data_IF_625986850581
#
_entry.id   IF_625986850581
#
_cell.length_a   1.000
_cell.length_b   1.000
_cell.length_c   1.000
_cell.angle_alpha   90.00
_cell.angle_beta   90.00
_cell.angle_gamma   90.00
#
_symmetry.space_group_name_H-M   'P 1'
#
loop_
_entity.id
_entity.type
_entity.pdbx_description
1 polymer ?
#
# COMPACT_ATOMS: atom_id res chain seq x y z
N UNK A 1 -14.46 7.00 -2.41
CA UNK A 1 -13.29 6.42 -2.27
C UNK A 1 -13.10 5.14 -2.53
N UNK A 2 -12.37 4.74 -2.94
CA UNK A 2 -12.12 3.13 -4.03
C UNK A 2 -12.39 1.91 -3.06
N UNK A 3 -13.31 1.26 -2.50
CA UNK A 3 -13.63 -0.07 -1.10
C UNK A 3 -12.83 -1.25 -1.85
N UNK A 4 -12.54 -0.86 -2.96
CA UNK A 4 -11.24 -2.17 -3.43
C UNK A 4 -10.04 -2.38 -2.81
N UNK A 5 -9.94 -0.65 -3.14
CA UNK A 5 -8.29 -0.76 -2.42
C UNK A 5 -7.98 -0.76 -1.21
N UNK A 6 -8.85 -0.22 -0.54
CA UNK A 6 -9.11 0.13 1.00
C UNK A 6 -9.26 -1.88 1.39
N UNK A 7 -9.72 -2.66 0.63
CA UNK A 7 -10.19 -4.16 1.05
C UNK A 7 -8.63 -4.43 0.90
N UNK A 8 -7.66 -4.19 -0.33
CA UNK A 8 -6.75 -4.76 -0.43
C UNK A 8 -5.58 -4.00 0.63
N UNK A 9 -5.57 -3.04 0.55
CA UNK A 9 -4.65 -2.43 1.79
C UNK A 9 -5.09 -3.03 3.13
N UNK A 10 -6.03 -3.28 3.29
CA UNK A 10 -6.69 -3.87 4.99
C UNK A 10 -6.22 -5.20 4.94
N UNK A 11 -6.41 -6.10 3.92
CA UNK A 11 -5.61 -7.32 4.23
C UNK A 11 -3.64 -6.98 4.41
N UNK A 12 -3.30 -6.17 3.60
CA UNK A 12 -2.10 -6.00 3.37
C UNK A 12 -1.49 -5.64 4.92
N UNK A 13 -2.22 -4.71 5.17
CA UNK A 13 -1.89 -4.12 6.94
C UNK A 13 -1.59 -5.34 7.67
N UNK A 14 -2.59 -6.71 7.97
CA UNK A 14 -3.03 -7.08 8.21
C UNK A 14 -1.75 -8.70 8.40
N UNK A 15 -1.33 -8.28 6.99
CA UNK A 15 -0.85 -9.89 7.18
C UNK A 15 1.13 -9.23 7.07
N UNK A 16 1.33 -7.99 6.89
CA UNK A 16 2.89 -7.33 7.26
C UNK A 16 3.20 -6.73 8.38
N UNK A 17 1.52 -7.08 9.58
CA UNK A 17 1.78 -6.69 10.54
C UNK A 17 1.90 -5.26 11.23
N UNK A 18 2.20 -4.24 10.21
CA UNK A 18 2.01 -2.98 10.34
C UNK A 18 1.06 -2.29 11.45
N UNK A 19 1.27 -2.09 11.98
CA UNK A 19 0.49 -1.35 13.31
C UNK A 19 0.58 0.13 13.52
N UNK A 20 1.01 1.10 12.85
CA UNK A 20 0.58 2.68 12.13
C UNK A 20 -0.30 2.63 11.12
N UNK A 21 -0.83 4.03 10.91
CA UNK A 21 -1.60 4.23 10.08
C UNK A 21 -1.05 4.38 8.80
N UNK A 22 -2.28 3.53 7.88
CA UNK A 22 -1.88 3.69 6.63
C UNK A 22 -2.89 4.44 5.78
N UNK A 23 -2.37 5.59 4.86
CA UNK A 23 -2.91 6.01 4.10
C UNK A 23 -2.83 6.10 2.41
N UNK A 24 -3.77 6.21 1.60
CA UNK A 24 -3.23 5.91 0.54
C UNK A 24 -4.01 7.48 -0.25
N UNK A 25 -3.68 6.96 -1.50
CA UNK A 25 -4.12 8.37 -2.97
C UNK A 25 -3.98 7.02 -3.97
N UNK A 26 -4.91 7.18 -4.88
CA UNK A 26 -4.45 6.79 -6.17
C UNK A 26 -5.30 7.89 -7.34
N UNK A 27 -4.21 8.19 -8.33
CA UNK A 27 -4.32 8.79 -9.13
C UNK A 27 -3.60 8.63 -10.12
N UNK A 28 -4.63 8.24 -11.69
CA UNK A 28 -3.70 8.20 -12.60
C UNK A 28 -2.94 7.36 -12.74
N UNK A 29 -3.57 5.61 -12.46
CA UNK A 29 -2.68 4.49 -12.43
C UNK A 29 -1.72 4.57 -11.42
N UNK A 30 -1.31 5.66 -10.50
CA UNK A 30 -0.38 5.85 -9.42
C UNK A 30 -1.25 5.37 -7.91
N UNK A 31 -0.90 3.96 -7.05
CA UNK A 31 -0.82 4.23 -5.95
C UNK A 31 0.02 4.43 -4.73
N UNK A 32 -0.24 6.01 -4.38
CA UNK A 32 0.39 6.27 -2.98
C UNK A 32 0.37 5.81 -1.95
N UNK A 33 1.05 5.37 -1.02
CA UNK A 33 0.46 4.41 -0.12
C UNK A 33 1.85 5.32 1.25
N UNK A 34 1.25 6.34 2.23
CA UNK A 34 1.67 7.00 3.29
C UNK A 34 1.77 6.53 4.36
N UNK A 35 2.75 6.20 5.04
CA UNK A 35 3.34 5.43 6.06
C UNK A 35 4.40 5.02 6.82
N UNK A 36 4.41 5.61 8.33
CA UNK A 36 6.14 5.74 8.82
C UNK A 36 6.44 4.44 9.49
N UNK A 37 6.10 3.15 8.55
CA UNK A 37 6.28 1.66 8.60
C UNK A 37 6.30 1.29 7.24
N UNK A 38 7.24 1.62 6.07
CA UNK A 38 7.15 1.22 4.79
C UNK A 38 7.98 -0.22 4.98
N UNK A 39 8.77 -0.24 5.72
CA UNK A 39 9.56 -1.87 5.25
C UNK A 39 8.74 -2.93 6.14
N UNK A 40 7.57 -2.49 6.87
CA UNK A 40 6.59 -3.64 7.57
C UNK A 40 5.42 -4.29 6.23
N UNK A 41 5.31 -3.22 5.14
CA UNK A 41 4.71 -3.40 3.83
C UNK A 41 5.57 -3.97 2.74
N UNK A 42 6.62 -3.68 2.44
CA UNK A 42 7.51 -3.94 1.65
C UNK A 42 7.98 -5.72 2.22
N UNK A 43 8.28 -5.68 3.49
CA UNK A 43 7.91 -7.08 3.97
C UNK A 43 9.35 -7.88 3.48
N UNK A 44 9.75 -8.61 3.94
CA UNK A 44 11.01 -9.56 3.98
C UNK A 44 11.72 -9.91 2.36
N UNK A 45 12.45 -9.28 2.22
CA UNK A 45 13.15 -9.51 0.51
C UNK A 45 12.13 -8.47 -0.37
N UNK A 46 11.24 -8.16 -0.17
CA UNK A 46 10.07 -7.70 -1.59
C UNK A 46 8.79 -8.87 -1.35
N UNK A 47 8.89 -9.33 -0.82
CA UNK A 47 7.95 -10.43 -1.08
C UNK A 47 6.46 -10.26 -0.82
N UNK A 48 6.42 -9.28 0.51
CA UNK A 48 4.80 -9.01 0.06
C UNK A 48 4.55 -7.67 -0.49
N UNK A 49 5.44 -6.95 -0.99
CA UNK A 49 5.15 -5.70 -1.75
C UNK A 49 4.62 -6.53 -3.21
N UNK A 50 5.47 -7.20 -3.42
CA UNK A 50 5.71 -8.23 -4.96
C UNK A 50 4.11 -8.84 -5.20
N UNK A 51 3.69 -9.63 -3.95
CA UNK A 51 2.31 -10.35 -3.56
C UNK A 51 0.98 -9.69 -4.15
N UNK A 52 1.38 -8.26 -3.16
CA UNK A 52 0.38 -7.35 -3.18
C UNK A 52 0.33 -6.33 -4.91
N UNK A 53 1.44 -6.20 -5.16
CA UNK A 53 1.76 -5.68 -6.48
C UNK A 53 0.74 -6.02 -7.89
N UNK A 54 1.33 -7.75 -7.74
CA UNK A 54 0.19 -8.80 -8.40
C UNK A 54 -1.70 -8.43 -8.36
N UNK A 55 -1.78 -8.15 -6.48
CA UNK A 55 -3.34 -8.03 -6.76
C UNK A 55 -3.62 -6.80 -7.13
N UNK A 56 -2.65 -5.79 -6.94
CA UNK A 56 -3.10 -4.42 -7.80
C UNK A 56 -3.25 -4.39 -9.02
N UNK A 57 -2.81 -5.02 -9.91
CA UNK A 57 -2.80 -5.30 -11.33
C UNK A 57 -3.68 -6.04 -11.98
N UNK A 58 -4.30 -6.91 -11.15
CA UNK A 58 -5.61 -7.60 -11.76
C UNK A 58 -6.78 -6.98 -10.99
N UNK A 59 -6.44 -6.64 -10.07
CA UNK A 59 -8.06 -5.90 -9.40
C UNK A 59 -8.11 -3.98 -10.26
N UNK A 60 -7.08 -3.38 -10.58
CA UNK A 60 -6.77 -1.99 -10.80
C UNK A 60 -6.34 -2.05 -12.50
N UNK A 61 -7.27 -2.15 -13.59
CA UNK A 61 -6.86 -2.15 -14.66
C UNK A 61 -6.35 -1.18 -15.19
N UNK A 62 -6.43 0.37 -14.43
CA UNK A 62 -5.37 1.42 -14.98
C UNK A 62 -4.01 1.70 -14.04
N UNK A 63 -3.74 0.75 -13.07
CA UNK A 63 -2.76 0.29 -11.90
C UNK A 63 -1.08 0.45 -12.99
N UNK A 64 -0.71 1.12 -12.93
CA UNK A 64 0.84 1.88 -13.30
C UNK A 64 2.15 1.57 -12.26
N UNK A 65 1.97 1.90 -11.16
CA UNK A 65 2.81 2.66 -10.59
C UNK A 65 2.41 2.81 -8.87
N UNK A 66 3.07 1.84 -8.11
CA UNK A 66 3.25 1.91 -6.25
C UNK A 66 4.35 2.78 -6.15
N UNK A 67 3.66 3.77 -4.88
CA UNK A 67 5.02 4.38 -4.41
C UNK A 67 4.24 4.63 -2.88
N UNK A 68 5.91 4.30 -2.33
CA UNK A 68 5.52 4.12 -0.25
C UNK A 68 6.15 6.07 0.00
N UNK A 69 5.31 6.56 0.75
CA UNK A 69 6.39 7.88 1.01
C UNK A 69 5.90 7.59 2.13
N UNK A 70 7.15 7.69 2.67
CA UNK A 70 7.64 7.46 4.47
C UNK A 70 7.21 9.06 5.19
N UNK A 71 6.10 8.94 6.07
CA UNK A 71 5.83 10.07 6.41
C UNK A 71 5.97 9.90 8.16
N UNK A 72 6.35 10.90 8.84
CA UNK A 72 6.39 11.20 10.58
C UNK A 72 5.63 10.88 10.93
N UNK A 73 5.85 10.14 12.22
CA UNK A 73 4.81 9.01 12.96
C UNK A 73 3.43 10.56 13.43
N UNK A 74 3.90 11.58 13.25
CA UNK A 74 2.85 12.82 13.72
C UNK A 74 2.73 13.26 12.22
N UNK A 75 0.89 13.20 12.05
CA UNK A 75 0.33 13.36 10.64
C UNK A 75 0.71 15.26 10.64
N UNK A 76 0.64 15.27 9.21
CA UNK A 76 0.54 16.56 8.70
C UNK A 76 -0.99 16.68 7.86
#
# INVERSE_FOLDING_TARGET
MDKRIQKILKSWKNESGASRVIQFRYRNGILKIFTSQPGWLIGKAGVLVDKYTEILKRELHDFKELKFIETSYYWV
#
